data_IF_668971929214
#
_entry.id   IF_668971929214
#
_cell.length_a   1.000
_cell.length_b   1.000
_cell.length_c   1.000
_cell.angle_alpha   90.00
_cell.angle_beta   90.00
_cell.angle_gamma   90.00
#
_symmetry.space_group_name_H-M   'P 1'
#
loop_
_entity.id
_entity.type
_entity.pdbx_description
1 polymer ?
#
# COMPACT_ATOMS: atom_id res chain seq x y z
N UNK A 1 22.47 21.70 18.21
CA UNK A 1 22.42 20.84 17.19
C UNK A 1 20.84 20.62 16.56
N UNK A 2 20.91 20.41 15.54
CA UNK A 2 19.54 21.12 14.46
C UNK A 2 18.39 20.43 14.80
N UNK A 3 17.63 21.32 15.20
CA UNK A 3 15.69 21.00 15.51
C UNK A 3 15.17 20.08 14.12
N UNK A 4 15.73 20.35 13.16
CA UNK A 4 15.11 20.37 11.90
C UNK A 4 15.63 18.04 11.83
N UNK A 5 16.42 18.06 12.35
CA UNK A 5 17.02 16.63 12.11
C UNK A 5 16.13 15.88 13.21
N UNK A 6 15.62 16.64 14.17
CA UNK A 6 14.41 15.52 15.25
C UNK A 6 13.48 15.29 14.99
N UNK A 7 12.64 16.43 13.81
CA UNK A 7 11.44 16.66 13.18
C UNK A 7 11.37 15.43 12.38
N UNK A 8 12.81 15.36 11.09
CA UNK A 8 12.68 14.40 10.61
C UNK A 8 12.55 12.61 10.86
N UNK A 9 13.79 12.46 12.20
CA UNK A 9 14.02 10.90 12.89
C UNK A 9 12.15 10.67 13.52
N UNK A 10 11.64 11.96 14.47
CA UNK A 10 10.70 11.59 14.85
C UNK A 10 9.72 11.92 13.98
N UNK A 11 9.27 13.11 13.43
CA UNK A 11 8.32 13.34 12.63
C UNK A 11 7.91 11.87 11.47
N UNK A 12 9.18 11.62 11.05
CA UNK A 12 8.73 10.46 9.79
C UNK A 12 7.97 9.10 10.55
N UNK A 13 8.35 8.70 11.68
CA UNK A 13 7.58 7.55 12.13
C UNK A 13 6.69 8.44 12.75
N UNK A 14 5.74 9.18 13.09
CA UNK A 14 4.63 9.59 13.52
C UNK A 14 4.00 10.01 12.34
N UNK A 15 4.65 10.54 11.12
CA UNK A 15 3.87 10.67 9.58
C UNK A 15 3.39 9.30 8.85
N UNK A 16 4.15 8.09 8.91
CA UNK A 16 3.72 6.81 8.54
C UNK A 16 2.16 6.73 9.25
N UNK A 17 1.77 6.88 9.93
CA UNK A 17 0.94 6.41 10.89
C UNK A 17 -0.45 7.50 9.91
N UNK A 18 -0.48 8.49 9.79
CA UNK A 18 -1.73 9.38 8.94
C UNK A 18 -0.95 8.93 7.80
N UNK A 19 -0.34 8.60 7.08
CA UNK A 19 0.17 8.08 5.58
C UNK A 19 -0.16 6.29 5.61
N UNK A 20 0.25 5.63 6.00
CA UNK A 20 -1.02 4.39 6.34
C UNK A 20 -1.98 4.15 6.53
N UNK A 21 -2.42 4.90 7.11
CA UNK A 21 -4.28 5.47 7.22
C UNK A 21 -4.77 5.59 6.13
N UNK A 22 -3.77 6.79 5.31
CA UNK A 22 -4.58 7.57 4.19
C UNK A 22 -4.42 6.26 2.99
N UNK A 23 -3.30 5.83 2.61
CA UNK A 23 -3.20 4.81 2.01
C UNK A 23 -3.83 3.68 1.73
N UNK A 24 -4.57 3.45 3.53
CA UNK A 24 -5.81 2.39 3.09
C UNK A 24 -7.02 2.48 2.59
N UNK A 25 -7.19 3.98 2.96
CA UNK A 25 -8.76 4.65 2.59
C UNK A 25 -8.31 4.73 0.84
N UNK A 26 -7.82 5.54 0.56
CA UNK A 26 -7.51 5.44 -0.67
C UNK A 26 -7.12 4.14 -1.73
N UNK A 27 -6.50 2.99 -1.05
CA UNK A 27 -6.35 1.52 -1.73
C UNK A 27 -8.10 1.32 -2.14
N UNK A 28 -8.62 1.28 -0.72
CA UNK A 28 -10.36 0.96 -0.93
C UNK A 28 -11.34 1.68 -1.84
N UNK A 29 -10.91 3.22 -1.99
CA UNK A 29 -11.44 4.52 -3.49
C UNK A 29 -10.58 3.71 -4.24
N UNK A 30 -9.66 3.38 -4.77
CA UNK A 30 -8.59 2.85 -5.78
C UNK A 30 -9.38 1.19 -6.36
N UNK A 31 -9.67 0.92 -5.50
CA UNK A 31 -10.08 -1.15 -5.88
C UNK A 31 -11.62 -0.62 -6.39
N UNK A 32 -12.40 -0.01 -5.38
CA UNK A 32 -13.90 0.22 -5.82
C UNK A 32 -14.07 0.84 -7.32
N UNK A 33 -13.08 2.18 -7.51
CA UNK A 33 -13.03 2.07 -8.76
C UNK A 33 -12.43 1.85 -9.88
N UNK A 34 -11.64 0.79 -9.95
CA UNK A 34 -11.34 -0.69 -10.68
C UNK A 34 -11.96 -1.20 -11.62
N UNK A 35 -12.53 -2.02 -9.95
CA UNK A 35 -13.59 -2.83 -10.07
C UNK A 35 -15.01 -2.20 -10.97
N UNK A 36 -15.14 -1.39 -11.28
CA UNK A 36 -16.25 -0.70 -11.91
C UNK A 36 -15.53 -0.89 -13.16
N UNK A 37 -14.52 -0.19 -13.22
CA UNK A 37 -14.19 -0.33 -14.97
C UNK A 37 -13.38 -1.61 -15.40
N UNK A 38 -12.58 -2.41 -14.70
CA UNK A 38 -13.07 -3.69 -14.89
C UNK A 38 -14.69 -4.41 -15.47
N UNK A 39 -15.00 -4.00 -14.81
CA UNK A 39 -16.83 -4.57 -15.24
C UNK A 39 -17.31 -4.07 -16.40
N UNK A 40 -16.95 -2.86 -16.31
CA UNK A 40 -17.90 -1.94 -17.51
C UNK A 40 -17.00 -2.38 -18.82
N UNK A 41 -15.40 -2.31 -18.61
CA UNK A 41 -14.73 -2.51 -19.78
C UNK A 41 -14.43 -4.44 -20.38
N UNK A 42 -15.26 -5.06 -19.39
CA UNK A 42 -14.94 -6.55 -19.69
C UNK A 42 -13.33 -7.07 -19.67
N UNK A 43 -12.80 -5.65 -18.93
CA UNK A 43 -11.35 -5.71 -18.58
C UNK A 43 -10.97 -7.22 -17.64
N UNK A 44 -10.16 -8.32 -17.85
CA UNK A 44 -9.66 -9.20 -16.91
C UNK A 44 -9.02 -8.27 -15.69
N UNK A 45 -9.54 -8.24 -14.43
CA UNK A 45 -8.50 -7.64 -13.46
C UNK A 45 -8.70 -8.53 -12.30
N UNK A 46 -7.84 -8.12 -11.70
CA UNK A 46 -7.48 -9.03 -10.27
C UNK A 46 -9.11 -7.89 -8.94
N UNK A 47 -9.23 -6.51 -9.51
CA UNK A 47 -10.51 -6.70 -8.56
C UNK A 47 -11.82 -7.02 -8.32
N UNK A 48 -12.26 -7.45 -9.83
CA UNK A 48 -13.43 -8.14 -10.34
C UNK A 48 -13.27 -9.53 -9.99
N UNK A 49 -12.30 -10.09 -9.99
CA UNK A 49 -12.04 -11.38 -9.48
C UNK A 49 -11.71 -11.82 -8.31
N UNK A 50 -11.85 -10.90 -7.42
CA UNK A 50 -11.93 -10.41 -5.60
C UNK A 50 -13.33 -10.41 -5.50
N UNK A 51 -14.05 -10.10 -6.75
CA UNK A 51 -15.77 -9.60 -5.78
C UNK A 51 -16.62 -10.96 -6.40
N UNK A 52 -16.45 -11.55 -7.80
CA UNK A 52 -16.43 -12.93 -8.26
C UNK A 52 -16.44 -13.86 -7.49
N UNK A 53 -15.19 -13.46 -6.71
CA UNK A 53 -14.70 -15.00 -5.72
C UNK A 53 -15.68 -15.00 -4.97
N UNK A 54 -15.58 -13.31 -3.77
CA UNK A 54 -16.49 -13.38 -2.86
C UNK A 54 -18.01 -14.02 -2.84
N UNK A 55 -18.69 -13.53 -3.88
CA UNK A 55 -20.16 -13.57 -4.40
C UNK A 55 -20.22 -15.57 -4.68
N UNK A 56 -19.46 -15.77 -5.35
CA UNK A 56 -19.07 -17.37 -5.06
C UNK A 56 -18.70 -17.94 -4.17
N UNK A 57 -18.32 -17.66 -3.04
CA UNK A 57 -17.88 -17.71 -1.94
C UNK A 57 -16.28 -18.74 -2.44
N UNK A 58 -15.97 -18.34 -2.89
CA UNK A 58 -14.51 -19.01 -3.40
C UNK A 58 -13.12 -19.03 -2.37
N UNK A 59 -12.95 -18.95 -1.33
CA UNK A 59 -12.21 -19.18 -0.31
C UNK A 59 -10.98 -19.24 -0.02
N UNK A 60 -10.38 -20.13 -1.27
CA UNK A 60 -9.11 -20.42 -2.20
C UNK A 60 -8.59 -19.02 -2.68
N UNK A 61 -9.49 -18.87 -3.83
CA UNK A 61 -8.99 -17.66 -4.68
C UNK A 61 -9.12 -16.03 -3.66
N UNK A 62 -9.77 -15.86 -2.80
CA UNK A 62 -9.78 -14.25 -1.72
C UNK A 62 -8.70 -15.32 -1.33
N UNK A 63 -8.22 -15.71 -0.64
CA UNK A 63 -7.46 -15.64 0.02
C UNK A 63 -5.77 -15.73 -0.70
N UNK A 64 -5.61 -16.37 -2.11
CA UNK A 64 -4.41 -16.03 -2.64
C UNK A 64 -4.71 -14.73 -3.02
N UNK A 65 -5.59 -13.88 -3.35
CA UNK A 65 -5.88 -12.52 -3.90
C UNK A 65 -5.26 -11.51 -3.00
N UNK A 66 -5.96 -11.99 -1.58
CA UNK A 66 -5.37 -10.89 -0.41
C UNK A 66 -3.91 -10.99 -0.11
N UNK A 67 -3.53 -11.89 -0.24
CA UNK A 67 -2.11 -12.48 0.04
C UNK A 67 -1.21 -11.44 -0.80
N UNK A 68 -2.00 -11.67 -2.16
CA UNK A 68 -0.95 -11.07 -3.40
C UNK A 68 -0.49 -9.24 -3.28
N UNK A 69 -2.17 -8.91 -2.80
CA UNK A 69 -2.39 -7.62 -1.98
C UNK A 69 -1.20 -7.48 -1.36
N UNK A 70 -1.22 -7.96 -0.03
CA UNK A 70 -0.77 -7.68 0.76
C UNK A 70 0.97 -7.79 0.57
N UNK A 71 1.21 -8.77 -0.22
CA UNK A 71 2.80 -8.86 -0.26
C UNK A 71 3.37 -7.46 -1.16
N UNK A 72 2.61 -7.09 -2.18
CA UNK A 72 2.31 -6.15 -2.80
C UNK A 72 2.81 -4.69 -2.44
N UNK A 73 1.72 -4.38 -1.26
CA UNK A 73 1.57 -3.33 -0.32
C UNK A 73 2.98 -3.52 0.90
N UNK A 74 3.73 -4.79 0.98
CA UNK A 74 4.77 -4.98 1.90
C UNK A 74 5.54 -4.49 1.00
N UNK A 75 5.91 -4.94 -0.32
CA UNK A 75 7.00 -4.17 -1.72
C UNK A 75 7.20 -2.96 -1.57
N UNK A 76 5.50 -2.23 -1.65
CA UNK A 76 6.00 -0.69 -2.01
C UNK A 76 6.18 -0.05 -0.48
N UNK A 77 6.29 -0.17 0.52
CA UNK A 77 6.10 0.11 1.73
C UNK A 77 7.85 0.26 1.80
N UNK A 78 8.24 -0.84 1.52
CA UNK A 78 9.54 -1.34 1.45
C UNK A 78 10.73 -0.44 0.36
N UNK A 79 9.76 -0.45 -0.61
CA UNK A 79 10.42 0.82 -1.66
C UNK A 79 10.47 1.91 -1.00
N UNK A 80 9.47 2.76 -0.73
CA UNK A 80 9.41 4.01 0.24
C UNK A 80 10.43 4.24 1.41
N UNK A 81 10.77 2.80 2.01
CA UNK A 81 11.34 3.31 3.19
C UNK A 81 13.14 3.04 2.56
N UNK A 82 13.63 2.59 1.55
CA UNK A 82 14.74 2.46 1.01
C UNK A 82 14.81 3.86 0.12
N UNK A 83 13.68 4.57 -0.24
CA UNK A 83 13.70 5.52 -1.09
C UNK A 83 14.33 6.76 -0.02
N UNK A 84 13.45 6.44 1.27
CA UNK A 84 13.81 7.65 2.77
C UNK A 84 15.73 7.39 2.90
N UNK A 85 15.27 6.16 3.10
CA UNK A 85 17.17 5.96 3.27
C UNK A 85 18.39 6.25 2.57
N UNK A 86 17.55 6.45 1.41
CA UNK A 86 18.44 6.87 0.22
C UNK A 86 18.49 8.51 0.20
N UNK A 87 17.75 9.02 0.30
CA UNK A 87 17.73 10.42 0.40
C UNK A 87 18.22 10.98 1.67
N UNK A 88 18.08 10.22 2.62
CA UNK A 88 18.51 10.74 3.64
C UNK A 88 20.52 10.32 4.38
N UNK A 89 21.21 11.20 3.82
CA UNK A 89 22.60 11.01 3.77
C UNK A 89 23.55 10.79 5.16
N UNK A 90 22.86 10.92 5.95
CA UNK A 90 23.54 11.24 7.16
C UNK A 90 23.37 9.89 8.35
N UNK A 91 23.01 8.73 7.44
CA UNK A 91 22.91 7.31 8.73
C UNK A 91 24.10 6.82 8.50
N UNK A 92 25.19 7.54 8.13
CA UNK A 92 26.44 7.47 8.43
C UNK A 92 27.33 7.93 9.75
N UNK A 93 27.09 7.26 10.67
CA UNK A 93 28.35 7.60 12.09
C UNK A 93 27.54 8.10 12.95
N UNK A 94 27.30 7.79 14.01
CA UNK A 94 27.92 7.98 15.32
C UNK A 94 27.33 6.29 16.02
#
# INVERSE_FOLDING_TARGET
MSETWVVLKHGLRNAMIPVVTMMGLQFGFLLGGSIVVEKVFNWPGLGRLLVDSVEMRDYPVIQAEILLFSLEFILINLVVDVLYAAINPAIRYK
#
